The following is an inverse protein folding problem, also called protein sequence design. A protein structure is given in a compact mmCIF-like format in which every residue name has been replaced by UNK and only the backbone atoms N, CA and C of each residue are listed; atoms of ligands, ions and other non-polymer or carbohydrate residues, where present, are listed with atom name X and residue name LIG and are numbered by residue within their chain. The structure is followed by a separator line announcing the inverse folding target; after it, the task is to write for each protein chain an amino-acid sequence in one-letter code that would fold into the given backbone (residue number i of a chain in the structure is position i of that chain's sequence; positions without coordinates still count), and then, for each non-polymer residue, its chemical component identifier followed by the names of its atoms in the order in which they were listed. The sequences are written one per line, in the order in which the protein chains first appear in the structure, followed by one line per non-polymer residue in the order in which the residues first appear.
data_IF_356751678016
#
_entry.id   IF_356751678016
#
_cell.length_a   1.000
_cell.length_b   1.000
_cell.length_c   1.000
_cell.angle_alpha   90.00
_cell.angle_beta   90.00
_cell.angle_gamma   90.00
#
_symmetry.space_group_name_H-M   'P 1'
#
loop_
_entity.id
_entity.type
_entity.pdbx_description
1 polymer ?
#
# COMPACT_ATOMS: atom_id res chain seq x y z
N UNK A 1 3.65 16.62 7.00
CA UNK A 1 3.01 16.16 6.27
C UNK A 1 4.00 16.12 5.09
N UNK A 2 4.20 14.66 4.17
CA UNK A 2 4.75 14.98 2.98
C UNK A 2 3.85 15.71 1.83
N UNK A 3 4.83 15.83 0.88
CA UNK A 3 3.31 16.16 -0.17
C UNK A 3 3.23 15.01 -0.97
N UNK A 4 1.99 15.42 -1.68
CA UNK A 4 0.82 14.19 -2.10
C UNK A 4 2.57 13.59 -3.57
N UNK A 5 2.25 12.48 -3.65
CA UNK A 5 2.65 12.03 -5.29
C UNK A 5 2.10 11.68 -6.12
N UNK A 6 2.22 12.99 -7.30
CA UNK A 6 1.30 12.95 -8.34
C UNK A 6 1.52 12.13 -9.29
N UNK A 7 0.86 11.42 -9.94
CA UNK A 7 1.09 10.44 -10.75
C UNK A 7 -0.36 10.90 -12.15
N UNK A 8 0.15 10.54 -13.07
CA UNK A 8 -0.75 10.86 -14.62
C UNK A 8 -0.64 9.44 -14.94
N UNK A 9 -2.04 8.75 -15.26
CA UNK A 9 -2.10 7.65 -15.93
C UNK A 9 -2.98 7.59 -16.76
N UNK A 10 -2.95 6.98 -18.20
CA UNK A 10 -4.19 7.24 -18.94
C UNK A 10 -4.77 5.60 -19.24
N UNK A 11 -6.18 6.23 -18.52
CA UNK A 11 -7.22 5.26 -18.86
C UNK A 11 -7.13 4.34 -19.77
N UNK A 12 -7.16 4.71 -21.25
CA UNK A 12 -7.02 3.53 -22.26
C UNK A 12 -6.17 2.39 -22.23
N UNK A 13 -5.22 2.56 -21.47
CA UNK A 13 -4.19 1.31 -20.93
C UNK A 13 -4.37 0.77 -19.25
N UNK A 14 -5.17 1.19 -18.86
CA UNK A 14 -5.89 0.78 -17.32
C UNK A 14 -7.03 0.14 -17.57
N UNK A 15 -6.81 -1.35 -18.10
CA UNK A 15 -7.44 -2.57 -18.18
C UNK A 15 -7.74 -2.74 -16.44
N UNK A 16 -8.84 -3.75 -16.73
CA UNK A 16 -8.74 -4.71 -15.13
C UNK A 16 -7.71 -5.64 -14.56
N UNK A 17 -6.49 -5.51 -15.17
CA UNK A 17 -5.47 -6.28 -15.21
C UNK A 17 -4.16 -5.07 -15.02
N UNK A 18 -4.15 -4.10 -15.17
CA UNK A 18 -2.93 -3.52 -14.94
C UNK A 18 -2.84 -2.55 -13.93
N UNK A 19 -1.65 -2.78 -13.27
CA UNK A 19 -0.90 -2.43 -12.00
C UNK A 19 -0.77 -0.88 -11.87
N UNK A 20 -1.29 -0.13 -11.20
CA UNK A 20 -1.13 1.70 -11.48
C UNK A 20 0.13 1.62 -10.75
N UNK A 21 0.86 1.17 -9.19
CA UNK A 21 1.35 1.04 -8.25
C UNK A 21 2.12 -0.10 -7.89
N UNK A 22 3.27 -0.48 -7.41
CA UNK A 22 3.57 -1.56 -6.96
C UNK A 22 3.90 -0.75 -5.51
N UNK A 23 3.54 -1.40 -4.58
CA UNK A 23 4.23 -1.74 -3.05
C UNK A 23 5.05 -2.77 -2.56
N UNK A 24 5.97 -2.44 -2.51
CA UNK A 24 7.05 -3.30 -1.72
C UNK A 24 7.92 -3.39 -0.33
N UNK A 25 8.00 -3.75 0.99
CA UNK A 25 8.59 -3.45 1.94
C UNK A 25 10.46 -3.43 1.73
N UNK A 26 10.52 -2.34 2.18
CA UNK A 26 11.89 -1.93 1.95
C UNK A 26 12.82 -3.08 2.42
N UNK A 27 12.48 -4.25 2.95
CA UNK A 27 13.27 -5.04 3.98
C UNK A 27 12.17 -6.58 3.76
N UNK A 28 13.76 -7.66 3.95
CA UNK A 28 12.86 -9.19 3.54
C UNK A 28 12.30 -9.30 4.80
N UNK A 29 12.10 -8.92 5.84
CA UNK A 29 11.81 -8.85 7.27
C UNK A 29 10.21 -8.97 7.20
N UNK A 30 9.99 -7.08 6.87
CA UNK A 30 8.60 -6.93 6.34
C UNK A 30 7.99 -7.73 5.36
N UNK A 31 8.47 -8.40 4.37
CA UNK A 31 7.68 -9.46 3.42
C UNK A 31 7.13 -10.23 3.97
N UNK A 32 5.59 -10.12 3.39
CA UNK A 32 4.45 -11.16 4.04
C UNK A 32 4.06 -10.86 5.31
N UNK A 33 4.69 -9.83 6.36
CA UNK A 33 4.62 -8.90 7.36
C UNK A 33 3.78 -7.97 8.12
N UNK A 34 3.41 -7.19 6.52
CA UNK A 34 3.35 -6.31 6.20
C UNK A 34 1.61 -6.15 5.42
N UNK A 35 0.36 -5.65 5.23
CA UNK A 35 -0.55 -5.17 4.09
C UNK A 35 -0.43 -3.86 4.09
N UNK A 36 -0.95 -3.15 2.58
CA UNK A 36 -1.06 -2.03 2.38
C UNK A 36 -2.61 -1.66 2.09
N UNK A 37 -3.18 -0.77 2.55
CA UNK A 37 -5.01 -0.77 2.68
C UNK A 37 -4.46 1.26 2.38
N UNK A 38 -5.73 1.29 1.14
CA UNK A 38 -6.35 2.53 1.17
C UNK A 38 -7.29 2.88 2.42
N UNK A 39 -6.17 3.64 3.16
CA UNK A 39 -7.28 4.83 4.42
C UNK A 39 -8.24 5.57 4.06
N UNK A 40 -7.56 6.31 3.15
CA UNK A 40 -9.06 7.61 2.78
C UNK A 40 -9.01 7.49 0.86
N UNK A 41 -9.81 8.22 0.52
CA UNK A 41 -10.13 8.93 -0.69
C UNK A 41 -10.36 8.16 -1.93
N UNK A 42 -10.99 6.89 -1.12
CA UNK A 42 -11.56 5.28 -2.27
C UNK A 42 -12.90 5.33 -1.79
N UNK A 43 -13.98 6.56 -1.62
CA UNK A 43 -15.63 6.08 -0.85
C UNK A 43 -16.29 5.24 -2.13
N UNK A 44 -16.25 5.73 -3.31
CA UNK A 44 -16.53 4.55 -4.30
C UNK A 44 -16.24 3.65 -5.12
N UNK A 45 -15.14 3.19 -4.26
CA UNK A 45 -14.51 1.73 -4.54
C UNK A 45 -13.51 2.00 -6.13
N UNK A 46 -13.15 3.16 -6.10
CA UNK A 46 -12.61 2.94 -7.87
C UNK A 46 -11.46 2.33 -7.74
N UNK A 47 -10.59 2.55 -6.99
CA UNK A 47 -9.69 1.40 -6.53
C UNK A 47 -9.23 0.65 -5.68
N UNK A 48 -8.49 -0.48 -5.94
CA UNK A 48 -8.48 -1.64 -4.83
C UNK A 48 -6.80 -1.88 -5.00
N UNK A 49 -5.91 -2.34 -3.63
CA UNK A 49 -4.65 -2.99 -3.38
C UNK A 49 -5.03 -4.46 -3.16
N UNK A 50 -4.22 -5.51 -4.51
CA UNK A 50 -4.85 -6.58 -4.36
C UNK A 50 -2.90 -7.04 -3.80
N UNK A 51 -2.77 -8.15 -2.99
CA UNK A 51 -1.72 -8.45 -2.37
C UNK A 51 -1.52 -9.79 -3.18
N UNK A 52 -0.16 -10.23 -3.60
CA UNK A 52 0.13 -11.43 -4.00
C UNK A 52 1.87 -11.42 -3.81
N UNK A 53 2.13 -12.98 -3.13
CA UNK A 53 3.64 -12.83 -3.16
C UNK A 53 4.57 -11.87 -2.34
N UNK A 54 3.72 -11.41 -1.18
CA UNK A 54 4.47 -10.15 -0.69
C UNK A 54 4.66 -8.86 -1.44
N UNK A 55 4.16 -8.39 -2.42
CA UNK A 55 3.91 -7.64 -3.42
C UNK A 55 2.70 -7.26 -3.12
N UNK A 56 1.94 -5.87 -2.98
CA UNK A 56 0.75 -5.07 -3.06
C UNK A 56 0.78 -3.94 -4.54
N UNK A 57 -0.43 -4.34 -4.64
CA UNK A 57 -0.88 -3.68 -6.39
C UNK A 57 -1.84 -2.66 -6.03
N UNK A 58 -1.48 -1.80 -6.48
CA UNK A 58 -3.17 -1.21 -6.30
C UNK A 58 -3.51 -0.38 -8.68
N UNK A 59 -4.10 -1.18 -8.57
CA UNK A 59 -5.20 -1.30 -9.26
C UNK A 59 -6.63 -0.49 -9.54
N UNK A 60 -7.29 0.05 -10.46
CA UNK A 60 -8.44 0.14 -11.04
C UNK A 60 -9.13 -1.26 -10.30
N UNK A 61 -10.72 -0.90 -9.71
CA UNK A 61 -11.70 -1.99 -9.22
C UNK A 61 -13.03 -2.08 -10.41
N UNK A 62 -13.06 -1.03 -11.14
CA UNK A 62 -14.27 -0.84 -12.36
C UNK A 62 -13.65 -0.55 -13.68
N UNK A 63 -14.84 -1.84 -14.00
CA UNK A 63 -14.72 -2.05 -15.98
C UNK A 63 -14.04 -0.17 -16.43
N UNK A 64 -14.85 0.41 -15.72
CA UNK A 64 -14.85 1.53 -16.78
C UNK A 64 -14.25 2.89 -15.62
N UNK A 65 -12.79 2.95 -15.58
CA UNK A 65 -11.88 3.95 -14.86
C UNK A 65 -12.85 5.24 -15.29
N UNK A 66 -12.86 6.24 -14.06
CA UNK A 66 -13.78 7.62 -15.08
C UNK A 66 -12.41 8.50 -14.89
N UNK A 67 -12.10 9.22 -16.21
CA UNK A 67 -11.43 10.40 -16.21
C UNK A 67 -11.70 11.49 -15.07
N UNK A 68 -10.92 12.29 -14.09
CA UNK A 68 -10.85 12.43 -12.74
C UNK A 68 -9.54 12.48 -12.36
N UNK A 69 -9.37 13.47 -11.36
CA UNK A 69 -8.50 13.64 -9.93
C UNK A 69 -8.77 13.16 -8.62
N UNK A 70 -8.00 12.09 -8.28
CA UNK A 70 -8.04 11.44 -7.37
C UNK A 70 -6.85 11.55 -6.77
N UNK A 71 -7.78 11.82 -4.95
CA UNK A 71 -6.56 11.69 -3.54
C UNK A 71 -7.00 10.33 -2.86
N UNK A 72 -6.12 9.54 -3.14
CA UNK A 72 -5.61 8.58 -1.78
C UNK A 72 -4.91 8.77 -0.70
N UNK A 73 -5.18 7.98 0.70
CA UNK A 73 -4.23 7.86 1.22
C UNK A 73 -3.81 6.50 1.32
N UNK A 74 -2.42 5.96 1.52
CA UNK A 74 -2.04 4.56 1.31
C UNK A 74 -1.85 4.33 2.87
N UNK A 75 -2.30 3.57 3.64
CA UNK A 75 -1.18 3.25 4.77
C UNK A 75 -0.67 1.83 4.98
N UNK A 76 0.39 1.15 5.36
CA UNK A 76 1.12 0.17 5.78
C UNK A 76 0.06 -0.47 7.55
N UNK A 77 -0.07 -1.45 7.42
CA UNK A 77 -0.43 -2.53 8.31
C UNK A 77 0.22 -3.77 9.06
N UNK A 78 0.76 -3.72 10.08
CA UNK A 78 1.55 -5.06 10.39
C UNK A 78 0.66 -6.02 10.39
N UNK A 79 1.44 -7.45 10.17
CA UNK A 79 0.33 -8.37 10.26
C UNK A 79 1.13 -9.45 11.47
N UNK A 80 1.84 -9.12 11.81
CA UNK A 80 2.35 -10.14 13.17
C UNK A 80 1.72 -10.30 14.10
N UNK A 81 1.82 -12.01 13.94
CA UNK A 81 0.34 -12.48 15.06
C UNK A 81 1.67 -12.35 16.09
N UNK A 82 0.51 -12.16 17.24
CA UNK A 82 1.01 -12.34 18.61
C UNK A 82 2.68 -12.77 19.51
N UNK A 83 2.34 -14.15 18.85
CA UNK A 83 3.64 -15.17 18.73
C UNK A 83 4.71 -14.87 18.80
N UNK A 84 4.93 -14.15 17.45
CA UNK A 84 5.95 -13.97 16.84
C UNK A 84 6.80 -12.41 17.18
N UNK A 85 5.34 -11.64 17.82
CA UNK A 85 6.02 -10.39 18.72
C UNK A 85 7.07 -11.03 19.97
N UNK A 86 6.17 -11.84 20.48
CA UNK A 86 6.94 -12.56 21.75
C UNK A 86 8.66 -12.80 21.86
N UNK A 87 8.65 -13.89 20.13
CA UNK A 87 9.85 -14.06 20.09
C UNK A 87 10.75 -12.96 19.69
N UNK A 88 10.63 -12.41 19.43
CA UNK A 88 11.55 -10.98 18.18
C UNK A 88 11.84 -9.95 19.85
N UNK A 89 10.64 -10.32 20.73
CA UNK A 89 11.12 -9.67 22.23
C UNK A 89 12.70 -10.30 23.20
N UNK A 90 11.70 -11.28 23.04
CA UNK A 90 12.82 -12.25 23.61
C UNK A 90 14.05 -12.54 22.84
N UNK A 91 14.75 -12.60 21.58
CA UNK A 91 15.76 -12.48 21.43
C UNK A 91 16.86 -11.57 21.21
N UNK A 92 16.64 -10.42 21.25
CA UNK A 92 17.25 -8.83 21.41
C UNK A 92 17.79 -8.56 19.71
N UNK A 93 18.13 -9.65 19.15
CA UNK A 93 18.58 -9.72 17.43
C UNK A 93 17.64 -8.51 16.45
N UNK A 94 16.28 -8.37 17.07
CA UNK A 94 14.81 -7.58 16.15
C UNK A 94 15.02 -6.31 16.38
N UNK A 95 15.41 -5.84 17.39
CA UNK A 95 15.25 -4.17 17.95
C UNK A 95 15.30 -3.31 16.57
N UNK A 96 15.71 -3.33 15.20
CA UNK A 96 15.24 -2.98 14.31
C UNK A 96 13.63 -2.98 13.69
N UNK A 97 13.05 -4.51 13.95
CA UNK A 97 11.55 -4.26 13.51
C UNK A 97 11.25 -4.12 13.86
N UNK A 98 11.23 -3.46 16.09
CA UNK A 98 10.83 -3.19 17.11
C UNK A 98 9.98 -2.01 17.45
N UNK A 99 11.69 -1.13 16.54
CA UNK A 99 11.72 0.09 16.89
C UNK A 99 11.01 0.89 15.23
N UNK A 100 11.49 0.27 14.07
CA UNK A 100 10.91 0.56 13.24
C UNK A 100 9.20 0.34 12.99
N UNK A 101 8.51 -0.53 13.23
CA UNK A 101 7.15 -0.65 13.76
C UNK A 101 6.55 0.56 14.32
N UNK A 102 6.90 1.72 14.82
CA UNK A 102 6.63 2.99 14.72
C UNK A 102 6.18 3.76 13.98
N UNK A 103 6.50 3.23 12.49
CA UNK A 103 5.68 4.03 11.43
C UNK A 103 5.24 3.65 10.29
N UNK A 104 4.45 2.92 10.34
CA UNK A 104 3.36 2.56 9.27
C UNK A 104 3.36 3.13 8.16
N UNK A 105 3.75 3.05 6.92
CA UNK A 105 4.22 3.86 5.77
C UNK A 105 2.62 4.82 5.80
N UNK A 106 2.83 6.27 5.55
CA UNK A 106 1.24 6.51 5.23
C UNK A 106 2.22 7.67 4.32
N UNK A 107 1.18 7.36 2.78
CA UNK A 107 1.65 8.00 1.44
C UNK A 107 0.00 8.60 1.41
N UNK A 108 0.43 9.60 0.72
CA UNK A 108 -0.72 11.01 -0.14
C UNK A 108 -0.12 10.61 -1.52
N UNK A 109 -1.22 9.72 -2.29
CA UNK A 109 -1.24 10.12 -3.46
C UNK A 109 -2.31 10.81 -4.70
N UNK A 110 -1.89 11.45 -5.67
CA UNK A 110 -2.64 12.07 -6.29
C UNK A 110 -2.45 11.42 -7.63
N UNK A 111 -3.78 11.00 -8.12
CA UNK A 111 -3.72 10.04 -9.48
C UNK A 111 -4.52 11.28 -10.18
N UNK A 112 -4.38 11.39 -11.47
CA UNK A 112 -5.10 11.67 -12.42
C UNK A 112 -5.20 10.97 -13.70
N UNK A 113 -6.39 10.61 -14.07
CA UNK A 113 -6.80 9.23 -14.59
C UNK A 113 -7.29 10.54 -15.93
N UNK A 114 -6.71 10.50 -16.96
CA UNK A 114 -6.81 10.81 -18.57
C UNK A 114 -7.07 9.96 -19.45
#
# INVERSE_FOLDING_TARGET
MDSPLKMRVNISGLGNKEHILELMPAIEPLTNHVRYIISHGNEDGIFRIHQREGLSYLHTAKKKSVPGTYTLEITSIPLYKKKELKKLEDSNEDNYLLRELGEALRMRLWIELY
#
